data_IF_641719956934
#
_entry.id   IF_641719956934
#
_cell.length_a   1.000
_cell.length_b   1.000
_cell.length_c   1.000
_cell.angle_alpha   90.00
_cell.angle_beta   90.00
_cell.angle_gamma   90.00
#
_symmetry.space_group_name_H-M   'P 1'
#
loop_
_entity.id
_entity.type
_entity.pdbx_description
1 polymer ?
#
# COMPACT_ATOMS: atom_id res chain seq x y z
N UNK A 1 53.52 -50.06 9.81
CA UNK A 1 53.24 -48.92 10.01
C UNK A 1 52.78 -48.02 9.45
N UNK A 2 51.66 -47.25 9.11
CA UNK A 2 51.17 -45.89 8.14
C UNK A 2 49.78 -46.06 8.86
N UNK A 3 50.05 -45.22 10.05
CA UNK A 3 48.78 -44.43 10.52
C UNK A 3 47.72 -43.64 9.58
N UNK A 4 46.58 -43.99 8.84
CA UNK A 4 45.93 -43.08 8.20
C UNK A 4 44.89 -42.25 9.02
N UNK A 5 45.78 -40.94 9.24
CA UNK A 5 45.18 -40.12 10.30
C UNK A 5 44.47 -39.35 8.91
N UNK A 6 42.86 -39.56 9.33
CA UNK A 6 41.92 -39.01 8.45
C UNK A 6 41.68 -37.35 9.59
N UNK A 7 42.42 -36.36 9.55
CA UNK A 7 41.89 -35.16 10.03
C UNK A 7 40.63 -34.57 9.81
N UNK A 8 39.83 -34.59 10.75
CA UNK A 8 38.60 -33.88 11.13
C UNK A 8 37.92 -32.77 9.97
N UNK A 9 37.45 -33.22 9.38
CA UNK A 9 36.14 -32.17 8.91
C UNK A 9 35.36 -31.66 10.33
N UNK A 10 35.69 -30.36 11.03
CA UNK A 10 35.08 -29.77 12.13
C UNK A 10 33.99 -29.35 11.64
N UNK A 11 32.97 -30.31 12.01
CA UNK A 11 31.48 -29.86 11.45
C UNK A 11 30.88 -28.84 12.61
N UNK A 12 30.65 -27.95 12.47
CA UNK A 12 30.39 -26.81 13.37
C UNK A 12 28.96 -27.06 13.55
N UNK A 13 28.93 -27.62 14.16
CA UNK A 13 26.93 -27.99 14.59
C UNK A 13 26.45 -26.70 15.27
N UNK A 14 25.67 -25.96 13.91
CA UNK A 14 25.07 -24.72 14.15
C UNK A 14 23.81 -24.88 15.15
N UNK A 15 23.86 -24.54 16.21
CA UNK A 15 22.46 -25.11 16.84
C UNK A 15 21.27 -24.93 15.94
N UNK A 16 20.64 -25.92 16.38
CA UNK A 16 19.10 -25.63 15.39
C UNK A 16 18.42 -24.77 16.03
N UNK A 17 18.21 -24.03 16.89
CA UNK A 17 17.59 -22.83 17.49
C UNK A 17 18.39 -21.80 16.73
N UNK A 18 19.55 -21.40 16.82
CA UNK A 18 20.20 -20.51 15.68
C UNK A 18 19.89 -20.52 14.22
N UNK A 19 19.89 -21.74 13.44
CA UNK A 19 19.00 -21.71 12.41
C UNK A 19 17.61 -21.26 11.99
N UNK A 20 16.64 -21.93 13.23
CA UNK A 20 15.46 -21.50 13.10
C UNK A 20 15.25 -19.72 13.18
N UNK A 21 16.07 -18.98 14.10
CA UNK A 21 15.89 -17.58 14.27
C UNK A 21 16.64 -16.83 12.98
N UNK A 22 17.14 -17.63 12.03
CA UNK A 22 17.94 -17.37 11.25
C UNK A 22 16.83 -17.04 9.59
N UNK A 23 16.45 -18.56 10.00
CA UNK A 23 15.49 -18.64 8.69
C UNK A 23 14.02 -18.04 9.10
N UNK A 24 13.71 -17.42 10.29
CA UNK A 24 12.68 -16.63 10.72
C UNK A 24 12.55 -15.26 10.53
N UNK A 25 14.05 -14.63 10.62
CA UNK A 25 14.12 -13.39 10.19
C UNK A 25 14.19 -13.31 8.75
N UNK A 26 14.92 -14.56 7.79
CA UNK A 26 14.87 -14.05 6.54
C UNK A 26 13.23 -13.92 5.76
N UNK A 27 12.50 -14.87 6.37
CA UNK A 27 11.05 -14.89 6.31
C UNK A 27 10.23 -13.95 6.15
N UNK A 28 10.98 -13.21 7.77
CA UNK A 28 10.14 -11.66 7.78
C UNK A 28 10.60 -10.73 6.86
N UNK A 29 12.22 -10.91 6.12
CA UNK A 29 12.61 -9.53 5.70
C UNK A 29 11.90 -10.24 3.99
N UNK A 30 11.94 -11.32 3.72
CA UNK A 30 11.03 -11.64 2.58
C UNK A 30 10.21 -11.24 2.20
N UNK A 31 8.72 -11.55 2.99
CA UNK A 31 7.74 -11.10 3.35
C UNK A 31 7.74 -9.39 3.58
N UNK A 32 8.40 -8.56 3.99
CA UNK A 32 8.73 -7.60 4.39
C UNK A 32 8.86 -6.50 3.09
N UNK A 33 10.05 -7.43 2.37
CA UNK A 33 10.20 -6.96 1.03
C UNK A 33 9.36 -7.21 -0.23
N UNK A 34 8.13 -8.07 -0.12
CA UNK A 34 7.62 -8.58 -1.00
C UNK A 34 6.24 -7.55 -0.88
N UNK A 35 6.00 -7.33 0.66
CA UNK A 35 4.94 -6.34 0.90
C UNK A 35 5.34 -4.65 0.33
N UNK A 36 6.39 -4.12 0.76
CA UNK A 36 7.06 -3.19 0.39
C UNK A 36 7.30 -2.55 -1.29
N UNK A 37 7.68 -3.95 -2.22
CA UNK A 37 7.91 -3.72 -3.41
C UNK A 37 7.18 -4.18 -4.37
N UNK A 38 6.03 -5.03 -4.11
CA UNK A 38 5.03 -5.88 -4.71
C UNK A 38 4.20 -5.60 -4.46
N UNK A 39 3.24 -6.00 -3.19
CA UNK A 39 1.72 -6.31 -3.06
C UNK A 39 1.79 -4.71 -2.65
N UNK A 40 2.66 -3.70 -1.99
CA UNK A 40 2.15 -2.37 -1.83
C UNK A 40 1.83 -1.76 -3.13
N UNK A 41 2.86 -1.22 -3.82
CA UNK A 41 2.59 -0.83 -5.00
C UNK A 41 1.51 -1.19 -5.81
N UNK A 42 1.04 -2.21 -5.64
CA UNK A 42 -0.44 -2.85 -6.74
C UNK A 42 -1.49 -2.64 -5.85
N UNK A 43 -1.71 -3.00 -4.75
CA UNK A 43 -2.37 -1.99 -3.91
C UNK A 43 -2.68 -0.64 -3.85
N UNK A 44 -1.74 0.48 -3.78
CA UNK A 44 -1.80 1.48 -4.00
C UNK A 44 -2.44 1.81 -5.50
N UNK A 45 -2.20 1.16 -6.19
CA UNK A 45 -2.46 1.55 -7.74
C UNK A 45 -3.97 1.19 -7.60
N UNK A 46 -4.27 -0.28 -7.42
CA UNK A 46 -6.45 -0.32 -7.40
C UNK A 46 -6.90 0.35 -6.35
N UNK A 47 -6.31 1.01 -5.23
CA UNK A 47 -6.80 2.30 -4.39
C UNK A 47 -6.92 3.34 -5.14
N UNK A 48 -5.75 3.86 -6.11
CA UNK A 48 -6.08 5.04 -6.55
C UNK A 48 -7.25 5.07 -7.61
N UNK A 49 -7.02 4.09 -8.57
CA UNK A 49 -8.07 3.72 -9.44
C UNK A 49 -9.51 3.27 -8.58
N UNK A 50 -9.82 3.27 -7.62
CA UNK A 50 -11.22 2.61 -7.40
C UNK A 50 -11.17 4.46 -6.49
N UNK A 51 -10.40 5.07 -5.92
CA UNK A 51 -10.95 6.42 -5.86
C UNK A 51 -11.49 7.15 -7.12
N UNK A 52 -10.19 7.18 -8.27
CA UNK A 52 -10.79 8.04 -9.68
C UNK A 52 -11.78 7.51 -9.97
N UNK A 53 -12.10 6.60 -9.58
CA UNK A 53 -13.99 5.76 -10.68
C UNK A 53 -14.70 6.19 -9.36
N UNK A 54 -14.96 6.42 -8.26
CA UNK A 54 -15.68 7.01 -7.25
C UNK A 54 -15.64 8.63 -7.48
N UNK A 55 -14.95 9.21 -7.07
CA UNK A 55 -14.96 10.44 -7.58
C UNK A 55 -15.67 10.79 -9.32
N UNK A 56 -15.60 9.80 -10.17
CA UNK A 56 -15.99 10.48 -11.20
C UNK A 56 -17.16 9.75 -11.59
N UNK A 57 -18.18 9.02 -10.54
CA UNK A 57 -19.36 8.93 -10.46
C UNK A 57 -19.56 9.86 -9.30
N UNK A 58 -19.36 10.32 -8.45
CA UNK A 58 -19.96 11.11 -8.01
C UNK A 58 -19.98 12.46 -8.49
N UNK A 59 -19.02 13.21 -9.24
CA UNK A 59 -18.57 14.21 -10.09
C UNK A 59 -20.54 14.10 -11.09
N UNK A 60 -20.42 12.65 -11.77
CA UNK A 60 -21.30 12.97 -13.09
C UNK A 60 -22.76 13.05 -12.22
N UNK A 61 -23.41 12.28 -11.09
CA UNK A 61 -24.18 12.56 -10.46
C UNK A 61 -24.55 13.38 -9.71
N UNK A 62 -23.68 14.31 -8.86
CA UNK A 62 -23.78 15.49 -8.54
C UNK A 62 -24.33 16.66 -9.72
N UNK A 63 -23.15 16.79 -10.62
CA UNK A 63 -23.27 17.69 -11.87
C UNK A 63 -24.37 17.47 -13.11
N UNK A 64 -24.70 16.48 -12.61
CA UNK A 64 -26.11 15.84 -13.50
C UNK A 64 -27.13 15.72 -12.83
N UNK A 65 -27.33 16.38 -11.56
CA UNK A 65 -28.99 16.60 -10.80
C UNK A 65 -28.74 18.12 -11.04
N UNK A 66 -28.04 18.86 -11.56
CA UNK A 66 -28.27 20.79 -12.33
C UNK A 66 -28.28 20.34 -13.73
N UNK A 67 -28.47 19.32 -13.96
CA UNK A 67 -28.44 19.04 -15.93
C UNK A 67 -27.28 19.50 -16.35
N UNK A 68 -26.04 19.36 -15.93
CA UNK A 68 -24.61 19.73 -16.26
C UNK A 68 -23.78 18.19 -17.09
N UNK A 69 -24.30 18.26 -18.16
CA UNK A 69 -23.78 17.03 -18.95
C UNK A 69 -22.17 16.90 -18.78
N UNK A 70 -21.84 15.29 -18.74
CA UNK A 70 -20.26 14.89 -19.04
C UNK A 70 -19.59 15.48 -20.04
N UNK A 71 -18.37 16.13 -19.95
CA UNK A 71 -18.03 17.25 -21.25
C UNK A 71 -17.80 18.06 -21.69
N UNK A 72 -18.65 19.08 -20.82
CA UNK A 72 -19.36 20.08 -20.41
C UNK A 72 -18.40 21.47 -20.08
N UNK A 73 -18.20 22.48 -20.63
CA UNK A 73 -17.07 23.22 -19.55
C UNK A 73 -18.58 23.43 -18.33
N UNK A 74 -19.50 23.60 -18.25
CA UNK A 74 -20.19 23.47 -16.93
C UNK A 74 -20.37 22.45 -16.29
N UNK A 75 -19.86 21.51 -16.43
CA UNK A 75 -19.39 20.00 -15.77
C UNK A 75 -18.56 20.00 -15.26
N UNK A 76 -17.43 20.83 -16.11
CA UNK A 76 -15.86 20.60 -15.78
C UNK A 76 -15.33 21.98 -14.06
N UNK A 77 -16.16 22.64 -14.47
CA UNK A 77 -16.15 24.15 -13.19
C UNK A 77 -17.08 23.16 -12.12
N UNK A 78 -18.11 22.15 -12.23
CA UNK A 78 -19.12 22.14 -10.78
C UNK A 78 -17.85 20.47 -10.46
N UNK A 79 -17.58 19.70 -11.36
CA UNK A 79 -16.33 19.15 -10.76
C UNK A 79 -14.86 19.71 -9.93
N UNK A 80 -14.18 20.87 -10.52
CA UNK A 80 -13.58 21.69 -9.84
C UNK A 80 -13.94 21.81 -8.34
N UNK A 81 -15.11 22.43 -8.15
CA UNK A 81 -15.88 22.74 -7.14
C UNK A 81 -16.04 21.87 -6.12
N UNK A 82 -16.47 20.58 -6.58
CA UNK A 82 -16.73 19.57 -5.45
C UNK A 82 -15.29 18.70 -5.21
N UNK A 83 -14.04 19.01 -6.08
CA UNK A 83 -13.09 18.62 -5.77
C UNK A 83 -12.28 19.59 -4.73
N UNK A 84 -12.86 20.94 -4.35
CA UNK A 84 -12.50 21.96 -2.96
C UNK A 84 -13.26 21.32 -2.15
N UNK A 85 -14.10 21.20 -2.47
CA UNK A 85 -15.12 20.25 -0.93
C UNK A 85 -14.36 18.98 -0.46
N UNK A 86 -14.28 18.07 -1.43
CA UNK A 86 -13.64 16.88 -0.70
C UNK A 86 -12.20 17.15 -0.37
N UNK A 87 -11.97 17.98 -1.03
CA UNK A 87 -10.38 18.65 0.05
C UNK A 87 -10.62 18.74 1.80
N UNK A 88 -11.74 19.97 1.65
CA UNK A 88 -12.25 20.31 3.03
C UNK A 88 -12.71 19.13 3.90
N UNK A 89 -13.21 18.22 3.15
CA UNK A 89 -13.78 17.09 4.08
C UNK A 89 -12.61 16.36 4.20
N UNK A 90 -11.85 16.22 3.72
CA UNK A 90 -10.28 15.56 3.95
C UNK A 90 -9.50 15.92 5.04
N UNK A 91 -9.68 17.29 4.73
CA UNK A 91 -8.69 18.17 6.00
C UNK A 91 -9.40 18.00 7.39
N UNK A 92 -10.71 17.65 7.68
CA UNK A 92 -11.67 17.67 8.75
C UNK A 92 -11.36 16.00 9.09
N UNK A 93 -11.37 15.18 8.11
CA UNK A 93 -11.54 13.83 8.76
C UNK A 93 -10.13 13.40 9.13
N UNK A 94 -9.20 14.55 8.62
CA UNK A 94 -7.54 14.18 9.35
C UNK A 94 -7.45 14.55 10.89
N UNK A 95 -7.98 16.07 10.96
CA UNK A 95 -8.14 16.77 12.21
C UNK A 95 -8.93 15.60 13.23
N UNK A 96 -10.43 14.65 12.61
CA UNK A 96 -10.71 14.11 13.41
C UNK A 96 -9.84 12.69 13.75
N UNK A 97 -9.12 12.37 13.01
CA UNK A 97 -8.09 11.29 13.22
C UNK A 97 -6.78 11.55 14.24
N UNK A 98 -6.56 12.93 14.52
CA UNK A 98 -5.80 13.73 15.10
C UNK A 98 -6.71 13.63 16.30
N UNK A 99 -7.55 13.74 16.62
CA UNK A 99 -8.50 14.41 18.03
C UNK A 99 -8.76 15.82 17.89
N UNK A 100 -8.24 16.57 17.02
CA UNK A 100 -8.52 18.33 16.97
C UNK A 100 -9.74 18.31 16.57
N UNK A 101 -11.06 17.84 16.97
CA UNK A 101 -12.15 18.36 16.40
C UNK A 101 -13.21 17.91 17.75
#
# INVERSE_FOLDING_TARGET
MTEIDSGAHGSTAVPLRSLSYVLLVAILAASGLYAAFIAGPAMHAAARDDVARTVSEENRKFCGMFGMGTGTDTFAACSRELAVVRQRQADRDNAAAQGLL
#
